data_IF_555123403829
#
_entry.id   IF_555123403829
#
_cell.length_a   1.000
_cell.length_b   1.000
_cell.length_c   1.000
_cell.angle_alpha   90.00
_cell.angle_beta   90.00
_cell.angle_gamma   90.00
#
_symmetry.space_group_name_H-M   'P 1'
#
loop_
_entity.id
_entity.type
_entity.pdbx_description
1 polymer ?
#
# COMPACT_ATOMS: atom_id res chain seq x y z
N UNK A 1 34.80 45.24 -39.09
CA UNK A 1 33.96 45.15 -39.99
C UNK A 1 33.14 43.77 -40.64
N UNK A 2 31.79 43.88 -39.53
CA UNK A 2 30.87 42.76 -39.76
C UNK A 2 29.45 43.40 -40.28
N UNK A 3 29.58 42.59 -41.75
CA UNK A 3 28.27 43.22 -42.73
C UNK A 3 26.87 42.06 -41.61
N UNK A 4 26.32 42.91 -40.98
CA UNK A 4 24.79 42.40 -40.34
C UNK A 4 23.72 42.25 -42.04
N UNK A 5 24.04 41.00 -42.42
CA UNK A 5 23.04 40.98 -43.60
C UNK A 5 21.50 40.65 -42.96
N UNK A 6 20.67 41.73 -43.04
CA UNK A 6 19.16 41.90 -42.41
C UNK A 6 18.49 41.41 -43.68
N UNK A 7 17.78 39.56 -43.63
CA UNK A 7 16.92 38.99 -44.76
C UNK A 7 16.15 39.90 -44.09
N UNK A 8 15.44 40.51 -44.76
CA UNK A 8 13.64 41.28 -45.10
C UNK A 8 12.46 39.77 -45.41
N UNK A 9 11.92 38.91 -44.80
CA UNK A 9 11.16 38.31 -44.89
C UNK A 9 10.09 38.71 -46.17
N UNK A 10 9.78 38.74 -47.20
CA UNK A 10 8.49 38.52 -47.92
C UNK A 10 7.15 38.27 -46.91
N UNK A 11 6.37 38.99 -46.87
CA UNK A 11 5.17 38.94 -46.72
C UNK A 11 4.16 37.72 -46.93
N UNK A 12 4.37 37.14 -45.70
CA UNK A 12 3.13 35.58 -46.11
C UNK A 12 2.09 35.71 -46.53
N UNK A 13 1.37 34.98 -47.75
CA UNK A 13 -0.14 35.40 -48.50
C UNK A 13 -0.94 34.88 -46.98
N UNK A 14 -2.13 35.00 -47.30
CA UNK A 14 -3.15 34.43 -46.53
C UNK A 14 -3.57 33.26 -47.09
N UNK A 15 -3.16 32.48 -48.10
CA UNK A 15 -3.53 30.83 -48.54
C UNK A 15 -2.12 30.23 -47.54
N UNK A 16 -1.16 30.78 -47.64
CA UNK A 16 0.16 30.06 -46.83
C UNK A 16 -0.03 30.01 -45.28
N UNK A 17 -1.39 30.81 -44.84
CA UNK A 17 -1.19 30.72 -43.18
C UNK A 17 -2.33 29.69 -43.11
N UNK A 18 -3.27 29.54 -44.32
CA UNK A 18 -4.72 28.58 -44.03
C UNK A 18 -4.02 27.12 -43.99
N UNK A 19 -3.09 26.99 -45.19
CA UNK A 19 -2.61 25.52 -45.13
C UNK A 19 -1.53 25.10 -43.96
N UNK A 20 -0.72 26.35 -43.42
CA UNK A 20 -0.29 25.80 -42.10
C UNK A 20 -0.51 25.52 -41.09
N UNK A 21 -2.67 26.32 -41.14
CA UNK A 21 -3.17 26.37 -39.35
C UNK A 21 -3.77 24.63 -40.25
N UNK A 22 -4.00 23.94 -40.83
CA UNK A 22 -4.52 22.60 -41.72
C UNK A 22 -3.56 21.91 -41.63
N UNK A 23 -2.32 21.92 -41.53
CA UNK A 23 -1.55 20.66 -41.18
C UNK A 23 -1.06 20.48 -39.68
N UNK A 24 -1.31 21.67 -38.86
CA UNK A 24 -0.72 21.88 -37.68
C UNK A 24 -2.16 20.98 -36.65
N UNK A 25 -3.49 21.46 -36.84
CA UNK A 25 -4.59 20.92 -37.11
C UNK A 25 -4.48 18.95 -36.93
N UNK A 26 -4.33 18.79 -38.23
CA UNK A 26 -3.98 17.46 -39.14
C UNK A 26 -2.79 16.35 -37.90
N UNK A 27 -1.48 17.45 -37.76
CA UNK A 27 -0.38 16.84 -36.68
C UNK A 27 -1.25 16.22 -35.37
N UNK A 28 -1.90 17.41 -34.39
CA UNK A 28 -2.42 17.40 -33.23
C UNK A 28 -3.55 16.27 -32.99
N UNK A 29 -4.40 15.85 -34.14
CA UNK A 29 -5.16 14.99 -34.29
C UNK A 29 -4.62 13.56 -34.96
N UNK A 30 -3.46 13.52 -35.44
CA UNK A 30 -2.76 12.25 -35.63
C UNK A 30 -2.19 11.86 -34.30
N UNK A 31 -1.15 13.16 -33.30
CA UNK A 31 -0.77 12.85 -32.49
C UNK A 31 -1.71 11.94 -30.96
N UNK A 32 -2.63 12.97 -31.12
CA UNK A 32 -3.80 12.16 -29.99
C UNK A 32 -4.59 10.90 -30.17
N UNK A 33 -4.63 10.55 -32.14
CA UNK A 33 -5.10 9.41 -31.95
C UNK A 33 -4.19 8.37 -31.66
N UNK A 34 -2.75 8.66 -31.59
CA UNK A 34 -1.25 7.78 -31.65
C UNK A 34 -1.38 7.68 -29.99
N UNK A 35 -1.53 8.81 -29.30
CA UNK A 35 -1.80 8.95 -27.59
C UNK A 35 -2.67 7.81 -27.02
N UNK A 36 -3.87 7.69 -27.49
CA UNK A 36 -5.04 6.89 -27.30
C UNK A 36 -4.80 5.57 -27.68
N UNK A 37 -4.00 5.27 -28.73
CA UNK A 37 -4.28 3.83 -28.88
C UNK A 37 -2.31 3.12 -27.57
N UNK A 38 -1.85 4.56 -27.31
CA UNK A 38 -0.62 3.78 -26.66
C UNK A 38 -1.69 3.33 -25.08
N UNK A 39 -2.02 4.50 -24.94
CA UNK A 39 -2.93 4.30 -23.73
C UNK A 39 -3.96 2.98 -23.22
N UNK A 40 -4.45 2.78 -24.54
CA UNK A 40 -5.41 1.20 -24.90
C UNK A 40 -4.82 0.37 -24.20
N UNK A 41 -3.50 0.07 -24.58
CA UNK A 41 -2.62 -1.05 -24.57
C UNK A 41 -1.90 -0.97 -23.11
N UNK A 42 -1.36 0.31 -22.86
CA UNK A 42 -0.80 0.42 -21.48
C UNK A 42 -1.31 0.29 -20.22
N UNK A 43 -3.22 0.79 -20.16
CA UNK A 43 -3.47 0.95 -18.82
C UNK A 43 -3.83 -0.22 -18.30
N UNK A 44 -4.27 -1.18 -19.38
CA UNK A 44 -4.73 -2.71 -18.43
C UNK A 44 -3.31 -3.47 -18.11
N UNK A 45 -2.19 -3.40 -18.48
CA UNK A 45 -1.09 -3.88 -18.36
C UNK A 45 -0.90 -3.38 -17.03
N UNK A 46 -0.67 -2.21 -16.87
CA UNK A 46 -0.76 -1.68 -15.51
C UNK A 46 -1.21 -1.85 -14.26
N UNK A 47 -2.77 -1.97 -14.73
CA UNK A 47 -3.33 -2.30 -13.33
C UNK A 47 -3.25 -3.93 -13.17
N UNK A 48 -2.63 -4.78 -13.97
CA UNK A 48 -2.70 -6.01 -13.99
C UNK A 48 -1.58 -6.16 -12.74
N UNK A 49 -0.40 -5.48 -13.11
CA UNK A 49 0.82 -5.55 -12.57
C UNK A 49 0.96 -5.29 -10.95
N UNK A 50 0.43 -4.44 -10.98
CA UNK A 50 -0.06 -3.21 -9.08
C UNK A 50 -0.97 -4.61 -8.59
N UNK A 51 -2.20 -5.47 -9.22
CA UNK A 51 -2.72 -6.66 -8.39
C UNK A 51 -1.58 -7.77 -8.28
N UNK A 52 -0.55 -7.92 -8.61
CA UNK A 52 0.19 -9.06 -9.09
C UNK A 52 1.64 -8.49 -7.51
N UNK A 53 1.59 -7.12 -7.61
CA UNK A 53 2.80 -6.64 -6.61
C UNK A 53 1.71 -6.77 -5.12
N UNK A 54 0.54 -6.17 -5.13
CA UNK A 54 0.14 -6.57 -4.07
C UNK A 54 -0.13 -8.01 -3.24
N UNK A 55 -0.33 -9.02 -4.92
CA UNK A 55 -0.21 -10.19 -3.97
C UNK A 55 1.25 -10.67 -3.46
N UNK A 56 2.14 -10.38 -4.02
CA UNK A 56 3.70 -10.53 -3.38
C UNK A 56 3.91 -10.48 -2.45
N UNK A 57 3.10 -8.78 -1.88
CA UNK A 57 3.26 -8.51 -0.87
C UNK A 57 2.65 -8.62 0.24
N UNK A 58 1.47 -9.66 -0.27
CA UNK A 58 0.55 -10.48 0.96
C UNK A 58 1.32 -11.77 1.47
N UNK A 59 1.85 -12.52 0.13
CA UNK A 59 2.52 -13.11 0.50
C UNK A 59 3.85 -13.31 1.45
N UNK A 60 4.49 -11.95 1.08
CA UNK A 60 5.64 -11.45 2.11
C UNK A 60 4.96 -11.05 3.64
N UNK A 61 4.45 -10.50 3.43
CA UNK A 61 3.42 -10.56 4.80
C UNK A 61 2.81 -12.14 5.82
N UNK A 62 2.49 -12.74 4.85
CA UNK A 62 2.37 -14.55 5.73
C UNK A 62 3.72 -15.09 6.05
N UNK A 63 4.83 -15.14 5.11
CA UNK A 63 6.40 -15.41 5.62
C UNK A 63 6.81 -15.03 6.61
N UNK A 64 6.59 -13.68 7.23
CA UNK A 64 6.49 -12.63 8.36
C UNK A 64 5.80 -13.37 9.42
N UNK A 65 4.61 -13.98 9.08
CA UNK A 65 3.87 -14.12 10.38
C UNK A 65 4.00 -15.68 10.12
N UNK A 66 4.56 -16.54 9.71
CA UNK A 66 5.00 -18.37 9.32
C UNK A 66 6.58 -17.87 10.29
N UNK A 67 7.37 -16.94 9.90
CA UNK A 67 8.76 -16.92 10.81
C UNK A 67 8.48 -16.90 12.55
N UNK A 68 7.18 -15.92 12.93
CA UNK A 68 6.71 -15.48 13.93
C UNK A 68 6.16 -16.80 14.60
N UNK A 69 5.30 -17.69 13.93
CA UNK A 69 4.99 -18.76 14.27
C UNK A 69 5.91 -19.72 14.42
N UNK A 70 6.78 -20.21 13.86
CA UNK A 70 8.02 -20.78 13.98
C UNK A 70 8.84 -20.24 15.59
N UNK A 71 9.09 -19.05 15.17
CA UNK A 71 9.88 -18.28 16.65
C UNK A 71 9.05 -19.07 17.93
N UNK A 72 7.95 -18.87 17.87
CA UNK A 72 7.08 -18.97 19.09
C UNK A 72 6.74 -20.80 18.79
N UNK A 73 6.95 -21.45 18.40
CA UNK A 73 6.67 -23.31 18.20
C UNK A 73 8.26 -23.52 19.47
N UNK A 74 9.86 -22.49 18.45
CA UNK A 74 10.55 -23.45 19.19
C UNK A 74 11.10 -22.88 20.73
N UNK A 75 10.34 -21.52 21.60
CA UNK A 75 9.98 -21.13 22.62
C UNK A 75 9.24 -22.05 23.40
N UNK A 76 7.90 -22.18 22.88
CA UNK A 76 7.25 -23.02 23.73
C UNK A 76 6.52 -24.30 23.40
N UNK A 77 7.48 -25.17 22.36
CA UNK A 77 6.85 -26.59 21.88
C UNK A 77 5.45 -26.70 21.08
N UNK A 78 5.19 -25.41 20.93
CA UNK A 78 3.77 -25.44 20.14
C UNK A 78 3.25 -24.55 19.42
N UNK A 79 2.48 -24.19 18.79
CA UNK A 79 2.17 -23.13 17.80
C UNK A 79 1.06 -22.39 18.90
N UNK A 80 0.85 -21.03 18.73
CA UNK A 80 -0.21 -20.68 20.00
C UNK A 80 -1.74 -20.94 19.40
N UNK A 81 -2.56 -20.43 20.37
CA UNK A 81 -4.01 -20.87 19.94
C UNK A 81 -4.84 -19.97 19.25
N UNK A 82 -3.93 -18.42 19.42
CA UNK A 82 -4.34 -17.33 18.77
C UNK A 82 -3.16 -16.57 17.76
N UNK A 83 -3.35 -16.37 17.04
CA UNK A 83 -2.32 -15.11 16.27
C UNK A 83 -2.24 -14.05 17.01
N UNK A 84 -3.14 -13.23 18.07
CA UNK A 84 -2.55 -12.27 18.72
C UNK A 84 -1.61 -12.28 19.90
N UNK A 85 -1.50 -13.90 20.27
CA UNK A 85 -0.44 -13.92 21.58
C UNK A 85 1.28 -13.68 20.40
N UNK A 86 1.25 -13.94 19.21
CA UNK A 86 2.57 -13.71 18.20
C UNK A 86 2.84 -11.91 18.71
N UNK A 87 1.90 -11.25 18.80
CA UNK A 87 2.12 -9.85 18.93
C UNK A 87 2.30 -9.30 20.33
N UNK A 88 1.72 -10.27 21.21
CA UNK A 88 1.64 -9.64 22.42
C UNK A 88 2.79 -9.60 23.03
N UNK A 89 3.39 -8.39 23.70
CA UNK A 89 4.91 -7.82 24.08
C UNK A 89 5.49 -7.86 22.99
N UNK A 90 5.71 -7.53 21.42
CA UNK A 90 6.27 -7.51 20.11
C UNK A 90 7.25 -8.64 20.60
N UNK A 91 7.51 -9.43 20.69
CA UNK A 91 8.53 -10.39 21.14
C UNK A 91 8.76 -11.25 19.06
N UNK A 92 8.17 -11.36 19.46
CA UNK A 92 7.68 -12.75 17.76
C UNK A 92 7.59 -11.24 16.27
N UNK A 93 6.43 -11.03 16.90
CA UNK A 93 6.03 -10.09 15.83
C UNK A 93 5.36 -8.47 16.30
N UNK A 94 5.82 -7.17 15.94
CA UNK A 94 5.40 -5.89 16.04
C UNK A 94 4.06 -6.26 16.55
N UNK A 95 3.26 -6.07 15.45
CA UNK A 95 2.09 -6.35 14.48
C UNK A 95 1.72 -7.12 14.13
N UNK A 96 0.49 -7.65 13.74
CA UNK A 96 0.51 -8.30 12.44
C UNK A 96 0.18 -7.82 11.69
N UNK A 97 0.39 -8.10 10.05
CA UNK A 97 0.11 -7.30 9.08
C UNK A 97 -1.07 -7.48 8.48
N UNK A 98 -1.34 -6.09 7.61
CA UNK A 98 -2.72 -5.81 6.99
C UNK A 98 -2.35 -6.74 5.45
N UNK A 99 -3.90 -7.32 4.75
CA UNK A 99 -3.23 -7.49 3.43
C UNK A 99 -3.37 -6.54 2.79
N UNK A 100 -2.40 -6.09 1.69
CA UNK A 100 -2.27 -4.74 0.87
C UNK A 100 -3.51 -4.49 -0.07
N UNK A 101 -4.26 -5.88 -0.34
CA UNK A 101 -5.52 -5.55 -1.14
C UNK A 101 -6.40 -5.35 -0.14
N UNK A 102 -7.11 -6.03 0.96
CA UNK A 102 -7.98 -5.65 1.91
C UNK A 102 -8.15 -4.50 2.68
N UNK A 103 -6.60 -4.14 2.85
CA UNK A 103 -6.47 -3.10 4.29
C UNK A 103 -6.57 -3.08 5.52
N UNK A 104 -7.38 -4.78 5.94
CA UNK A 104 -7.12 -5.18 7.05
C UNK A 104 -6.77 -6.63 7.43
N UNK A 105 -6.37 -6.80 8.72
CA UNK A 105 -5.90 -8.24 8.97
C UNK A 105 -7.13 -9.25 8.72
N UNK A 106 -6.58 -9.76 7.57
CA UNK A 106 -7.22 -11.30 6.72
C UNK A 106 -6.53 -13.01 7.16
N UNK A 107 -5.73 -12.34 8.34
CA UNK A 107 -5.19 -13.83 8.98
C UNK A 107 -5.45 -14.15 10.07
N UNK A 108 -5.79 -13.50 10.77
CA UNK A 108 -6.71 -13.49 12.10
C UNK A 108 -7.66 -14.64 11.94
N UNK A 109 -8.65 -14.05 11.40
CA UNK A 109 -9.34 -15.05 11.27
C UNK A 109 -9.59 -16.27 9.97
N UNK A 110 -8.64 -16.79 9.66
CA UNK A 110 -8.31 -18.05 9.07
C UNK A 110 -7.23 -19.04 9.69
N UNK A 111 -6.76 -18.32 10.89
CA UNK A 111 -5.66 -19.21 11.66
C UNK A 111 -6.18 -20.01 12.46
N UNK A 112 -5.46 -21.48 12.05
CA UNK A 112 -6.33 -22.84 12.72
C UNK A 112 -4.86 -23.58 13.26
N UNK A 113 -4.88 -23.98 14.43
CA UNK A 113 -4.25 -24.72 14.83
C UNK A 113 -4.25 -26.55 14.93
N UNK A 114 -3.70 -27.38 14.88
CA UNK A 114 -3.54 -29.09 14.78
C UNK A 114 -4.15 -29.27 16.20
N UNK A 115 -5.35 -30.20 16.53
CA UNK A 115 -5.48 -30.24 17.95
C UNK A 115 -3.95 -31.14 18.78
N UNK A 116 -3.12 -31.63 18.34
CA UNK A 116 -1.78 -32.10 18.83
C UNK A 116 -0.92 -30.50 19.03
N UNK A 117 -1.43 -29.44 18.39
CA UNK A 117 -0.48 -28.05 18.70
C UNK A 117 0.94 -28.01 18.04
N UNK A 118 1.17 -29.54 16.84
CA UNK A 118 2.36 -29.47 16.22
C UNK A 118 2.12 -28.55 14.56
N UNK A 119 0.91 -28.51 14.31
CA UNK A 119 0.70 -28.03 12.73
C UNK A 119 -0.40 -26.74 12.93
N UNK A 120 -0.16 -26.13 11.98
CA UNK A 120 -0.94 -25.04 11.85
C UNK A 120 -1.28 -24.81 10.01
N UNK A 121 -2.52 -24.07 10.10
CA UNK A 121 -2.67 -23.27 8.65
C UNK A 121 -3.01 -21.76 8.79
N UNK A 122 -3.04 -20.80 7.93
CA UNK A 122 -2.82 -19.30 8.03
C UNK A 122 -2.92 -19.51 6.57
N UNK A 123 -4.11 -18.04 6.15
CA UNK A 123 -4.31 -17.99 4.81
C UNK A 123 -5.01 -16.04 5.06
N UNK A 124 -4.78 -15.41 3.60
CA UNK A 124 -5.07 -14.33 3.55
C UNK A 124 -6.90 -14.57 3.04
N UNK A 125 -7.89 -14.90 4.05
CA UNK A 125 -9.27 -14.82 4.14
C UNK A 125 -9.79 -13.83 3.09
N UNK A 126 -10.37 -14.74 1.85
CA UNK A 126 -11.19 -13.93 0.93
C UNK A 126 -10.82 -13.88 -0.74
N UNK A 127 -11.49 -12.90 -1.16
CA UNK A 127 -10.98 -12.98 -3.07
C UNK A 127 -10.40 -11.82 -2.88
N UNK A 128 -9.33 -11.18 -1.93
CA UNK A 128 -8.74 -10.25 -2.49
C UNK A 128 -7.58 -10.42 -3.31
N UNK A 129 -7.27 -11.01 -4.25
CA UNK A 129 -6.69 -11.33 -5.17
C UNK A 129 -6.56 -12.21 -5.84
N UNK A 130 -8.04 -12.00 -6.47
CA UNK A 130 -8.57 -12.63 -7.76
C UNK A 130 -8.11 -11.80 -9.32
N UNK A 131 -7.45 -11.08 -9.12
CA UNK A 131 -7.23 -10.06 -10.11
C UNK A 131 -5.94 -10.24 -10.45
N UNK A 132 -4.95 -11.01 -9.33
CA UNK A 132 -3.49 -11.40 -10.05
C UNK A 132 -3.45 -12.73 -10.11
N UNK A 133 -4.89 -13.62 -10.42
CA UNK A 133 -4.56 -14.92 -10.72
C UNK A 133 -4.81 -15.54 -9.59
N UNK A 134 -4.83 -15.09 -8.67
CA UNK A 134 -4.87 -16.00 -7.31
C UNK A 134 -6.63 -17.05 -6.85
N UNK A 135 -6.43 -18.21 -6.62
CA UNK A 135 -7.90 -18.60 -6.03
C UNK A 135 -8.33 -17.40 -4.50
N UNK A 136 -9.70 -17.82 -3.97
CA UNK A 136 -10.06 -17.59 -2.73
C UNK A 136 -9.22 -18.12 -1.75
N UNK A 137 -8.89 -17.62 -0.90
CA UNK A 137 -8.39 -17.54 0.25
C UNK A 137 -6.93 -17.91 0.29
N UNK A 138 -5.97 -17.19 -0.34
CA UNK A 138 -4.58 -17.46 -1.01
C UNK A 138 -4.44 -15.75 -1.05
N UNK A 139 -3.24 -15.56 -0.30
CA UNK A 139 -1.78 -17.04 -0.25
C UNK A 139 -2.08 -17.58 0.97
N UNK A 140 -1.51 -19.04 1.26
CA UNK A 140 -1.65 -19.71 2.22
C UNK A 140 -0.64 -20.10 2.32
N UNK A 141 -0.49 -20.65 4.08
CA UNK A 141 0.19 -21.13 4.65
C UNK A 141 0.23 -22.46 5.60
N UNK A 142 0.76 -23.56 5.35
CA UNK A 142 0.49 -24.52 6.79
C UNK A 142 2.26 -25.22 7.37
N UNK A 143 1.86 -25.45 8.09
CA UNK A 143 3.25 -26.45 8.59
C UNK A 143 4.23 -27.49 7.55
N UNK A 144 5.22 -26.76 7.78
CA UNK A 144 5.98 -28.04 6.50
C UNK A 144 5.68 -27.36 4.71
N UNK A 145 4.92 -26.78 4.62
CA UNK A 145 4.59 -26.34 3.09
C UNK A 145 4.07 -25.37 3.03
N UNK A 146 5.24 -23.68 2.95
CA UNK A 146 4.81 -23.02 2.41
C UNK A 146 4.08 -23.21 1.01
N UNK A 147 2.84 -23.14 0.20
CA UNK A 147 2.16 -23.38 -0.81
C UNK A 147 2.62 -22.11 -1.76
N UNK A 148 3.96 -22.11 -2.16
CA UNK A 148 4.14 -21.46 -3.41
C UNK A 148 3.11 -21.69 -4.80
N UNK A 149 2.31 -20.86 -4.54
CA UNK A 149 1.23 -21.40 -6.08
C UNK A 149 2.25 -19.80 -6.72
N UNK A 150 2.72 -20.09 -8.01
CA UNK A 150 3.40 -19.42 -8.64
C UNK A 150 2.39 -18.42 -9.40
N UNK A 151 2.88 -17.43 -8.69
CA UNK A 151 1.95 -16.00 -9.25
C UNK A 151 2.86 -16.25 -10.94
N UNK A 152 1.53 -15.73 -11.76
CA UNK A 152 1.72 -16.12 -13.33
C UNK A 152 3.56 -14.99 -13.40
N UNK A 153 4.32 -15.76 -13.68
CA UNK A 153 5.50 -15.07 -13.85
C UNK A 153 5.60 -14.00 -14.98
N UNK A 154 6.39 -13.06 -14.05
CA UNK A 154 6.75 -12.06 -15.22
C UNK A 154 7.94 -12.61 -16.34
N UNK A 155 7.66 -13.64 -16.47
CA UNK A 155 7.85 -14.56 -18.15
C UNK A 155 7.66 -13.76 -19.30
N UNK A 156 8.52 -13.62 -20.22
CA UNK A 156 8.30 -12.68 -20.74
C UNK A 156 6.74 -13.10 -22.27
N UNK A 157 6.61 -11.99 -22.90
CA UNK A 157 5.41 -12.39 -23.56
C UNK A 157 5.13 -13.59 -23.96
N UNK A 158 4.38 -14.25 -23.62
CA UNK A 158 3.82 -15.56 -24.38
C UNK A 158 3.37 -15.47 -25.72
N UNK A 159 4.77 -15.85 -26.09
CA UNK A 159 4.25 -15.48 -28.15
C UNK A 159 2.77 -16.08 -28.23
N UNK A 160 1.90 -15.44 -28.71
CA UNK A 160 0.40 -15.04 -29.11
C UNK A 160 0.25 -16.69 -30.02
N UNK A 161 -0.21 -17.75 -29.55
CA UNK A 161 -0.44 -19.09 -30.77
C UNK A 161 -1.20 -20.33 -29.82
N UNK A 162 -1.50 -20.26 -28.50
CA UNK A 162 -2.11 -21.15 -28.22
C UNK A 162 -3.31 -20.87 -27.42
N UNK A 163 -4.52 -22.00 -28.25
CA UNK A 163 -6.21 -21.97 -28.36
C UNK A 163 -6.45 -21.92 -26.54
N UNK A 164 -6.88 -21.08 -26.21
CA UNK A 164 -7.58 -21.36 -24.71
C UNK A 164 -8.71 -22.52 -24.49
N UNK A 165 -8.66 -23.60 -23.69
CA UNK A 165 -9.66 -24.45 -23.83
C UNK A 165 -10.81 -23.62 -23.11
N UNK A 166 -11.98 -24.42 -23.59
CA UNK A 166 -13.63 -23.37 -23.88
C UNK A 166 -13.48 -23.78 -22.16
N UNK A 167 -14.51 -23.03 -21.61
CA UNK A 167 -14.61 -23.67 -19.76
C UNK A 167 -16.22 -24.81 -20.19
N UNK A 168 -15.87 -25.94 -19.69
CA UNK A 168 -16.82 -26.67 -18.72
C UNK A 168 -17.73 -26.66 -17.93
N UNK A 169 -19.18 -26.56 -18.38
CA UNK A 169 -19.95 -26.00 -17.34
C UNK A 169 -19.99 -26.93 -16.00
N UNK A 170 -19.44 -26.43 -14.78
CA UNK A 170 -19.38 -27.09 -13.40
C UNK A 170 -20.99 -27.23 -12.94
N UNK A 171 -21.24 -28.67 -12.49
CA UNK A 171 -22.30 -28.93 -12.21
C UNK A 171 -23.39 -27.75 -10.75
N UNK A 172 -24.38 -27.77 -10.44
CA UNK A 172 -25.22 -27.21 -9.67
C UNK A 172 -25.24 -28.32 -8.60
N UNK A 173 -24.35 -27.99 -7.39
CA UNK A 173 -25.16 -28.70 -6.28
C UNK A 173 -25.90 -28.10 -5.26
N UNK A 174 -26.86 -28.59 -4.72
CA UNK A 174 -27.67 -27.62 -3.04
C UNK A 174 -27.02 -27.25 -2.17
N UNK A 175 -27.74 -26.47 -1.62
CA UNK A 175 -27.84 -25.89 -0.27
C UNK A 175 -28.23 -27.23 0.67
N UNK A 176 -27.22 -27.84 1.53
CA UNK A 176 -27.60 -28.33 3.01
C UNK A 176 -27.69 -27.15 4.21
N UNK A 177 -29.26 -26.82 4.87
CA UNK A 177 -29.81 -26.70 5.37
C UNK A 177 -29.92 -27.20 6.85
N UNK A 178 -28.54 -26.94 7.27
CA UNK A 178 -28.20 -27.18 8.93
C UNK A 178 -28.89 -26.49 9.70
N UNK A 179 -29.86 -26.54 10.60
CA UNK A 179 -30.78 -25.52 11.31
C UNK A 179 -29.49 -25.70 12.75
N UNK A 180 -29.44 -24.22 13.14
CA UNK A 180 -28.43 -23.95 14.16
C UNK A 180 -29.56 -23.78 15.60
N UNK A 181 -29.43 -24.47 16.43
CA UNK A 181 -30.23 -24.16 17.83
C UNK A 181 -30.23 -22.91 18.22
N UNK A 182 -31.10 -22.51 18.58
CA UNK A 182 -30.59 -21.25 19.51
C UNK A 182 -30.66 -21.21 20.66
N UNK A 183 -29.62 -19.87 21.27
CA UNK A 183 -29.48 -20.30 22.86
C UNK A 183 -30.37 -19.40 23.21
N UNK A 184 -31.49 -19.28 24.39
CA UNK A 184 -32.00 -18.77 25.53
C UNK A 184 -31.46 -17.33 26.18
N UNK A 185 -32.12 -15.96 25.85
CA UNK A 185 -31.14 -15.71 26.53
C UNK A 185 -31.91 -15.54 28.18
N UNK A 186 -30.93 -15.82 29.13
CA UNK A 186 -30.84 -15.45 30.56
C UNK A 186 -31.18 -13.97 30.53
N UNK A 187 -31.53 -13.52 31.08
CA UNK A 187 -31.62 -12.24 31.54
C UNK A 187 -31.13 -11.86 33.63
N UNK A 188 -30.10 -11.79 33.82
CA UNK A 188 -29.37 -10.82 35.36
C UNK A 188 -29.62 -9.70 35.22
N UNK A 189 -30.54 -8.78 35.87
CA UNK A 189 -29.80 -7.41 36.27
C UNK A 189 -28.89 -7.41 37.24
N UNK A 190 -27.86 -6.83 36.88
CA UNK A 190 -26.77 -6.68 38.23
C UNK A 190 -27.33 -4.75 38.33
N UNK A 191 -26.84 -4.73 39.34
CA UNK A 191 -26.82 -3.32 39.94
C UNK A 191 -25.36 -2.61 39.21
N UNK A 192 -25.88 -0.94 39.44
CA UNK A 192 -24.73 -0.33 39.03
C UNK A 192 -23.92 0.16 40.59
N UNK A 193 -23.13 -0.59 40.12
CA UNK A 193 -21.20 -0.31 40.90
C UNK A 193 -20.76 0.93 40.37
N UNK A 194 -20.80 1.88 41.60
CA UNK A 194 -19.94 2.90 41.15
C UNK A 194 -18.86 3.05 40.62
N UNK A 195 -18.38 3.58 39.26
CA UNK A 195 -17.21 3.38 38.55
C UNK A 195 -15.79 3.57 38.76
N UNK A 196 -15.29 2.83 38.91
CA UNK A 196 -13.67 3.56 39.17
C UNK A 196 -13.39 3.91 38.54
N UNK A 197 -12.36 5.00 38.90
CA UNK A 197 -11.80 6.10 38.41
C UNK A 197 -10.44 5.30 37.91
N UNK A 198 -11.01 5.23 36.19
CA UNK A 198 -10.14 4.97 35.37
C UNK A 198 -8.71 5.76 35.37
N UNK A 199 -7.80 4.79 35.92
CA UNK A 199 -6.33 5.23 35.95
C UNK A 199 -6.27 5.35 34.28
N UNK A 200 -6.08 6.51 33.66
CA UNK A 200 -5.90 7.05 32.38
C UNK A 200 -4.51 6.21 32.31
N UNK A 201 -4.56 4.84 31.56
CA UNK A 201 -2.83 4.33 31.42
C UNK A 201 -1.99 5.64 30.70
N UNK A 202 -1.04 6.03 31.48
CA UNK A 202 0.09 7.07 30.98
C UNK A 202 0.39 6.81 29.72
N UNK A 203 0.33 7.66 29.13
CA UNK A 203 0.70 6.96 27.13
C UNK A 203 2.15 7.01 27.41
N UNK A 204 2.05 5.74 26.93
CA UNK A 204 3.52 4.98 26.50
C UNK A 204 4.16 5.90 25.39
N UNK A 205 4.50 6.96 25.70
CA UNK A 205 5.13 8.01 24.14
C UNK A 205 6.06 6.91 23.42
N UNK A 206 5.56 5.98 22.10
CA UNK A 206 6.12 5.95 21.80
C UNK A 206 7.63 6.58 20.84
N UNK A 207 8.54 6.10 20.71
CA UNK A 207 9.85 6.66 20.78
C UNK A 207 9.81 7.64 19.14
N UNK A 208 10.05 8.75 19.21
CA UNK A 208 9.95 9.54 17.69
C UNK A 208 10.65 9.01 16.87
N UNK A 209 12.00 7.80 17.04
CA UNK A 209 12.55 7.44 16.34
C UNK A 209 11.87 6.81 14.59
N UNK A 210 10.26 6.24 15.15
CA UNK A 210 9.28 5.57 14.53
C UNK A 210 8.76 6.65 13.60
N UNK A 211 8.41 7.70 13.91
CA UNK A 211 8.07 9.07 12.99
C UNK A 211 9.16 9.86 12.37
N UNK A 212 10.08 9.96 12.92
CA UNK A 212 11.62 9.58 12.36
C UNK A 212 11.13 9.21 10.39
N UNK A 213 11.57 7.75 10.76
CA UNK A 213 11.60 6.42 9.93
C UNK A 213 10.09 6.95 9.03
N UNK A 214 8.85 7.01 9.52
CA UNK A 214 7.73 7.21 8.56
C UNK A 214 8.05 8.28 7.50
N UNK A 215 8.68 9.36 8.13
CA UNK A 215 9.29 10.85 7.36
C UNK A 215 10.23 10.36 6.23
N UNK A 216 11.11 9.63 6.76
CA UNK A 216 12.30 9.23 5.55
C UNK A 216 11.48 8.21 4.59
N UNK A 217 10.65 7.90 4.74
CA UNK A 217 9.70 6.66 3.86
C UNK A 217 8.95 7.70 2.90
N UNK A 218 8.63 8.48 3.72
CA UNK A 218 7.87 10.00 2.52
C UNK A 218 8.82 10.13 1.50
N UNK A 219 9.88 10.75 2.12
CA UNK A 219 10.87 11.63 1.79
C UNK A 219 11.09 11.21 0.74
N UNK A 220 11.62 9.42 0.79
CA UNK A 220 11.95 8.99 -0.72
C UNK A 220 10.96 8.70 -1.02
N UNK A 221 9.72 8.44 -1.22
CA UNK A 221 8.54 8.50 -2.12
C UNK A 221 8.40 9.90 -2.85
N UNK A 222 8.52 10.70 -2.23
CA UNK A 222 8.55 11.65 -2.34
C UNK A 222 9.71 12.56 -3.71
N UNK A 223 10.83 11.94 -3.15
CA UNK A 223 11.87 12.03 -4.53
C UNK A 223 11.70 10.78 -5.44
N UNK A 224 11.21 9.64 -5.23
CA UNK A 224 11.17 8.63 -6.38
C UNK A 224 10.06 8.86 -7.36
N UNK A 225 8.89 9.57 -6.92
CA UNK A 225 7.58 10.80 -7.75
C UNK A 225 8.06 11.46 -8.64
N UNK A 226 9.07 12.74 -8.08
CA UNK A 226 9.77 13.25 -8.76
C UNK A 226 10.73 13.19 -9.59
N UNK A 227 11.34 12.02 -10.02
CA UNK A 227 12.46 11.17 -10.63
C UNK A 227 11.67 10.57 -11.61
N UNK A 228 10.45 10.34 -11.48
CA UNK A 228 9.46 9.72 -12.85
C UNK A 228 8.80 10.67 -13.55
N UNK A 229 7.97 11.57 -12.54
CA UNK A 229 6.73 12.75 -13.26
C UNK A 229 7.32 14.39 -13.24
N UNK A 230 9.15 14.04 -13.07
CA UNK A 230 9.46 15.65 -13.21
C UNK A 230 8.94 17.20 -12.44
N UNK A 231 8.31 16.83 -11.29
CA UNK A 231 7.54 17.58 -10.17
C UNK A 231 7.08 16.82 -8.88
N UNK A 232 7.32 17.21 -7.96
CA UNK A 232 6.61 16.93 -6.67
C UNK A 232 5.11 16.76 -6.63
N UNK A 233 4.57 15.46 -5.93
CA UNK A 233 3.41 15.36 -5.52
C UNK A 233 2.45 17.29 -5.24
N UNK A 234 1.40 17.28 -5.61
CA UNK A 234 0.29 18.38 -4.53
C UNK A 234 -0.43 17.65 -3.13
N UNK A 235 0.10 16.28 -3.14
CA UNK A 235 -0.22 15.93 -2.35
C UNK A 235 0.19 14.38 -1.68
N UNK A 236 0.18 14.13 -0.99
CA UNK A 236 0.62 12.52 -0.11
C UNK A 236 0.05 11.43 -0.73
N UNK A 237 -1.71 11.73 -1.36
CA UNK A 237 -2.22 10.75 -1.86
C UNK A 237 -1.90 10.70 -2.85
N UNK A 238 -1.12 11.17 -3.82
CA UNK A 238 -1.07 11.03 -5.19
C UNK A 238 0.55 9.73 -5.05
N UNK A 239 0.75 9.77 -3.92
CA UNK A 239 1.96 8.86 -3.62
C UNK A 239 1.38 7.02 -3.91
N UNK A 240 -0.07 7.50 -3.35
CA UNK A 240 -0.47 5.89 -2.89
C UNK A 240 -0.99 5.71 -4.42
N UNK A 241 -1.12 4.39 -4.32
CA UNK A 241 -0.11 3.58 -4.44
C UNK A 241 0.85 2.83 -4.51
N UNK A 242 1.75 4.06 -5.74
CA UNK A 242 2.79 3.15 -6.55
C UNK A 242 3.53 3.54 -5.71
N UNK A 243 4.70 4.38 -4.96
CA UNK A 243 5.73 5.19 -4.20
C UNK A 243 5.26 4.95 -2.97
N UNK A 244 3.60 4.74 -2.22
CA UNK A 244 3.92 4.26 -0.95
C UNK A 244 2.59 3.19 -0.36
N UNK A 245 2.65 2.23 -0.15
CA UNK A 245 1.42 1.56 -0.05
C UNK A 245 0.12 2.37 0.46
N UNK A 246 0.54 2.63 1.79
CA UNK A 246 -0.15 3.99 2.56
C UNK A 246 0.58 4.96 3.10
N UNK A 247 0.04 6.10 3.37
CA UNK A 247 0.23 6.99 4.26
C UNK A 247 0.03 6.30 5.28
N UNK A 248 1.50 6.86 5.78
CA UNK A 248 2.16 6.05 7.30
C UNK A 248 1.23 6.92 8.57
N UNK A 249 0.68 6.03 10.07
CA UNK A 249 0.30 6.86 11.17
C UNK A 249 1.04 7.18 12.22
N UNK A 250 1.31 8.46 12.74
CA UNK A 250 2.15 8.82 13.69
C UNK A 250 2.08 8.04 14.83
N UNK A 251 3.04 7.45 15.28
CA UNK A 251 2.73 6.35 16.27
C UNK A 251 2.57 7.06 17.42
N UNK A 252 3.07 8.51 17.79
CA UNK A 252 1.94 8.65 19.55
C UNK A 252 0.88 9.73 18.87
N UNK A 253 0.30 9.90 17.66
CA UNK A 253 -1.09 10.59 17.60
C UNK A 253 -1.71 9.35 16.73
N UNK A 254 -1.60 8.12 16.76
CA UNK A 254 -2.57 7.22 15.92
C UNK A 254 -3.57 8.03 15.11
N UNK A 255 -2.83 8.74 14.13
CA UNK A 255 -3.48 9.28 13.31
C UNK A 255 -2.59 9.75 12.28
N UNK A 256 -3.10 10.20 10.90
CA UNK A 256 -2.11 10.33 10.12
C UNK A 256 -2.01 12.35 10.20
N UNK A 257 -1.01 12.48 10.38
CA UNK A 257 -0.25 14.05 10.75
C UNK A 257 0.82 14.35 9.62
N UNK A 258 0.97 13.42 8.64
CA UNK A 258 1.34 13.96 7.98
C UNK A 258 1.35 14.83 6.52
N UNK A 259 0.32 14.08 6.22
CA UNK A 259 -1.13 15.31 4.99
C UNK A 259 -1.52 16.27 5.37
N UNK A 260 -1.03 16.53 6.25
CA UNK A 260 -1.86 18.22 6.92
C UNK A 260 -0.53 18.97 7.10
N UNK A 261 0.70 18.71 7.13
CA UNK A 261 1.96 19.44 7.15
C UNK A 261 2.36 19.67 6.23
N UNK A 262 1.92 18.50 4.51
CA UNK A 262 2.91 18.22 3.56
C UNK A 262 2.67 19.51 2.68
N UNK A 263 3.81 20.07 2.15
CA UNK A 263 3.26 21.12 1.74
C UNK A 263 4.91 21.36 0.78
N UNK A 264 4.53 21.77 -1.07
CA UNK A 264 5.51 21.69 -1.65
C UNK A 264 5.98 23.52 -1.92
N UNK A 265 7.15 23.62 -2.28
CA UNK A 265 7.48 25.12 -2.76
C UNK A 265 8.61 25.42 -3.81
N UNK A 266 8.35 26.46 -4.69
CA UNK A 266 9.16 26.61 -5.66
C UNK A 266 10.27 27.52 -5.13
N UNK A 267 11.95 27.09 -5.23
CA UNK A 267 12.37 27.56 -4.51
C UNK A 267 13.81 28.48 -5.70
N UNK A 268 14.70 29.17 -5.55
CA UNK A 268 15.53 29.50 -6.10
C UNK A 268 16.50 28.36 -6.46
N UNK A 269 16.23 26.89 -5.67
CA UNK A 269 17.06 25.80 -6.01
C UNK A 269 16.71 24.52 -6.61
N UNK A 270 15.25 25.19 -7.43
CA UNK A 270 14.13 24.51 -7.64
C UNK A 270 13.26 23.84 -7.07
N UNK A 271 11.96 23.11 -7.40
CA UNK A 271 10.66 22.54 -6.71
C UNK A 271 11.66 21.63 -5.43
N UNK A 272 10.81 22.09 -4.12
CA UNK A 272 11.50 21.63 -3.04
C UNK A 272 10.02 21.35 -2.43
N UNK A 273 9.60 20.04 -1.26
CA UNK A 273 9.05 20.23 -0.36
C UNK A 273 9.79 19.64 1.07
N UNK A 274 8.38 19.42 2.20
CA UNK A 274 8.32 20.11 3.97
C UNK A 274 7.31 18.99 3.69
N UNK A 275 7.38 18.18 4.79
CA UNK A 275 6.95 17.18 5.73
C UNK A 275 7.06 17.08 7.17
N UNK A 276 6.48 17.39 7.91
CA UNK A 276 6.47 16.79 9.45
C UNK A 276 5.57 16.00 10.21
N UNK A 277 5.49 15.82 11.37
CA UNK A 277 4.57 15.57 12.22
C UNK A 277 3.98 16.57 12.91
N UNK A 278 2.88 16.54 12.18
CA UNK A 278 2.09 18.07 13.22
C UNK A 278 1.49 17.85 14.13
N UNK A 279 1.55 18.77 14.91
CA UNK A 279 1.06 18.75 16.46
C UNK A 279 2.01 18.66 17.60
N UNK A 280 1.85 18.38 18.80
CA UNK A 280 2.83 18.31 20.06
C UNK A 280 2.89 16.67 20.40
N UNK A 281 2.92 16.29 19.36
CA UNK A 281 3.08 14.28 19.68
C UNK A 281 4.38 14.26 20.02
N UNK A 282 5.19 14.87 19.77
CA UNK A 282 6.83 14.55 20.20
C UNK A 282 7.87 15.84 21.82
N UNK A 283 6.86 16.12 21.77
CA UNK A 283 7.12 17.41 22.87
C UNK A 283 8.05 17.37 23.81
N UNK A 284 7.02 15.50 24.16
CA UNK A 284 8.17 14.54 25.40
C UNK A 284 9.80 13.61 24.87
N UNK A 285 9.88 13.92 23.67
CA UNK A 285 10.98 13.42 23.29
C UNK A 285 11.78 14.64 22.75
N UNK A 286 12.02 15.87 23.44
CA UNK A 286 12.75 16.79 23.30
C UNK A 286 12.60 17.52 22.13
N UNK A 287 11.65 17.36 21.28
CA UNK A 287 11.04 18.15 19.56
C UNK A 287 10.28 19.28 20.64
N UNK A 288 10.33 20.30 19.50
CA UNK A 288 9.64 21.57 19.40
C UNK A 288 7.94 20.86 18.80
N UNK A 289 7.07 21.87 18.56
CA UNK A 289 5.84 21.62 18.23
C UNK A 289 5.94 21.38 16.69
N UNK A 290 5.49 20.35 15.95
CA UNK A 290 5.50 20.43 14.79
C UNK A 290 6.80 19.54 14.07
N UNK A 291 7.28 18.80 15.14
CA UNK A 291 8.70 18.32 14.78
C UNK A 291 8.25 16.74 15.15
N UNK A 292 9.28 15.70 14.53
CA UNK A 292 10.18 15.50 13.97
C UNK A 292 10.02 16.61 12.24
N UNK A 293 11.11 17.05 11.45
CA UNK A 293 10.75 17.19 10.60
C UNK A 293 11.83 17.06 9.55
N UNK A 294 11.00 16.73 7.70
CA UNK A 294 12.21 17.07 7.20
C UNK A 294 11.74 17.94 5.81
N UNK A 295 12.68 18.23 5.03
CA UNK A 295 12.86 19.12 4.12
C UNK A 295 13.98 18.27 2.77
N UNK A 296 13.25 19.01 1.58
CA UNK A 296 13.85 18.27 0.11
C UNK A 296 15.46 19.12 -0.05
N UNK A 297 15.44 20.03 0.71
CA UNK A 297 16.74 20.84 0.97
C UNK A 297 17.91 20.60 2.02
N UNK A 298 17.55 20.59 3.19
CA UNK A 298 18.60 20.68 4.44
C UNK A 298 18.02 18.83 5.00
N UNK A 299 17.49 17.97 4.64
CA UNK A 299 17.04 16.63 5.09
C UNK A 299 16.42 16.49 6.19
N UNK A 300 16.41 15.73 7.48
CA UNK A 300 16.12 14.99 8.60
C UNK A 300 16.51 16.85 9.46
N UNK A 301 15.67 17.21 10.01
CA UNK A 301 16.08 18.50 10.87
C UNK A 301 16.48 18.02 12.07
N UNK A 302 17.74 18.22 12.92
CA UNK A 302 18.23 17.52 14.04
C UNK A 302 17.54 18.03 15.11
N UNK A 303 17.45 17.04 16.20
CA UNK A 303 16.92 17.75 17.62
C UNK A 303 17.38 18.71 18.23
#
# INVERSE_FOLDING_TARGET
MVTTGSQQGSPETPERKAEKKRNMWTWIFAGSLVLLLIAAIAIPKYLSDREIARAEQCEANLKAVVSALDSYNVDHGGYPKSLSELARGGKYITELPRCPSAHIDTYTASYTVEDNGQGYAVFCKGHYHERAGLEANMPMARTGVVSRTPLPSKQAPRVAGEPTPKPEATQKTSPFIVAIPTPEAEKTAEKPEKPPVAVVPSPQVAPATKCTENINRIAVACESYKADLGSYPVSLSQLVPDYLVSIPVCPAAHADTYSASFTTKETVSGPSFTVFCKGAYHTFDGFRKDHPRYTSETGMEKR
#
